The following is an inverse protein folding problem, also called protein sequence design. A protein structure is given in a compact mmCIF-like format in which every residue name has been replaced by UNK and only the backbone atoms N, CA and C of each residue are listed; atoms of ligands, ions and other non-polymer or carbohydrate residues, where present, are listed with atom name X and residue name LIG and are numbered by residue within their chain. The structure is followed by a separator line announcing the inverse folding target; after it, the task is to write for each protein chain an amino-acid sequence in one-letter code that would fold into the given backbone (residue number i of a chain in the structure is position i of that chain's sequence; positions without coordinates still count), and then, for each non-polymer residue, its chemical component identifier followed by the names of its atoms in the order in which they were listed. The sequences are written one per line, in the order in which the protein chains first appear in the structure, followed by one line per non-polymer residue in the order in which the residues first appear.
data_IF_276582559039
#
_entry.id   IF_276582559039
#
_cell.length_a   1.000
_cell.length_b   1.000
_cell.length_c   1.000
_cell.angle_alpha   90.00
_cell.angle_beta   90.00
_cell.angle_gamma   90.00
#
_symmetry.space_group_name_H-M   'P 1'
#
loop_
_entity.id
_entity.type
_entity.pdbx_description
1 polymer ?
#
# COMPACT_ATOMS: atom_id res chain seq x y z
N UNK A 1 -19.28 49.02 9.19
CA UNK A 1 -19.02 49.12 7.71
C UNK A 1 -17.82 48.89 7.66
N UNK A 2 -17.79 47.68 6.98
CA UNK A 2 -16.65 46.23 7.36
C UNK A 2 -17.31 45.91 5.40
N UNK A 3 -16.72 46.09 4.18
CA UNK A 3 -17.10 45.71 3.15
C UNK A 3 -16.00 44.00 3.07
N UNK A 4 -16.87 43.02 2.88
CA UNK A 4 -15.99 41.90 2.66
C UNK A 4 -15.67 41.86 1.26
N UNK A 5 -14.60 41.27 0.90
CA UNK A 5 -14.39 41.33 -0.44
C UNK A 5 -14.13 39.87 -0.42
N UNK A 6 -15.37 39.41 -1.49
CA UNK A 6 -15.65 38.51 -1.76
C UNK A 6 -14.45 38.09 -3.62
N UNK A 7 -13.68 37.63 -3.43
CA UNK A 7 -12.49 36.90 -4.10
C UNK A 7 -13.64 35.89 -5.19
N UNK A 8 -14.26 36.79 -6.32
CA UNK A 8 -14.79 35.63 -7.01
C UNK A 8 -13.33 34.88 -8.07
N UNK A 9 -12.89 33.63 -7.87
CA UNK A 9 -12.08 33.39 -8.40
C UNK A 9 -11.97 33.15 -10.29
N UNK A 10 -11.74 33.16 -11.22
CA UNK A 10 -11.91 33.24 -12.28
C UNK A 10 -11.79 31.63 -12.95
N UNK A 11 -12.50 31.05 -12.86
CA UNK A 11 -13.33 29.72 -13.41
C UNK A 11 -13.07 29.86 -15.12
N UNK A 12 -11.52 30.38 -15.80
CA UNK A 12 -11.55 30.49 -17.05
C UNK A 12 -10.62 29.98 -17.56
N UNK A 13 -10.56 28.67 -17.44
CA UNK A 13 -9.18 28.28 -17.84
C UNK A 13 -9.01 27.05 -18.57
N UNK A 14 -10.33 26.52 -19.09
CA UNK A 14 -11.24 25.45 -19.61
C UNK A 14 -11.54 25.50 -21.09
N UNK A 15 -11.12 26.29 -22.20
CA UNK A 15 -11.43 26.65 -23.39
C UNK A 15 -10.67 26.20 -24.08
N UNK A 16 -10.54 24.65 -24.85
CA UNK A 16 -9.60 24.27 -25.63
C UNK A 16 -8.91 25.05 -26.37
N UNK A 17 -7.37 24.57 -26.17
CA UNK A 17 -6.53 25.12 -27.34
C UNK A 17 -5.30 24.30 -27.28
N UNK A 18 -5.44 23.69 -28.57
CA UNK A 18 -4.19 22.68 -29.03
C UNK A 18 -2.92 22.25 -27.84
N UNK A 19 -2.98 21.78 -26.75
CA UNK A 19 -1.55 21.47 -26.49
C UNK A 19 -1.14 19.66 -26.89
N UNK A 20 0.09 19.39 -27.06
CA UNK A 20 0.06 18.04 -27.27
C UNK A 20 -0.58 17.17 -26.40
N UNK A 21 -0.59 15.96 -25.90
CA UNK A 21 -1.12 15.00 -24.84
C UNK A 21 0.31 15.53 -23.88
N UNK A 22 -0.28 16.13 -22.83
CA UNK A 22 0.85 16.36 -21.48
C UNK A 22 0.33 14.87 -20.44
N UNK A 23 1.09 14.10 -20.32
CA UNK A 23 0.82 13.40 -18.63
C UNK A 23 1.46 14.90 -17.88
N UNK A 24 0.46 15.50 -17.28
CA UNK A 24 1.18 16.29 -16.10
C UNK A 24 1.23 15.26 -15.09
N UNK A 25 2.46 14.99 -14.15
CA UNK A 25 2.82 14.83 -13.06
C UNK A 25 2.10 15.58 -12.01
N UNK A 26 1.55 15.56 -11.28
CA UNK A 26 0.67 15.71 -10.26
C UNK A 26 1.54 15.44 -8.92
N UNK A 27 1.46 16.50 -7.74
CA UNK A 27 2.21 16.14 -6.47
C UNK A 27 1.54 14.86 -5.48
N UNK A 28 0.79 13.78 -6.46
CA UNK A 28 0.10 13.05 -5.70
C UNK A 28 0.50 11.96 -6.53
N UNK A 29 1.24 10.84 -6.71
CA UNK A 29 1.38 9.53 -7.90
C UNK A 29 0.13 8.86 -7.82
N UNK A 30 -0.84 9.06 -7.47
CA UNK A 30 -2.01 8.43 -7.35
C UNK A 30 -3.01 9.17 -8.39
N UNK A 31 -2.22 9.95 -8.67
CA UNK A 31 -3.69 11.43 -9.85
C UNK A 31 -2.71 11.82 -11.73
N UNK A 32 -1.71 11.18 -11.35
CA UNK A 32 -1.42 11.12 -13.11
C UNK A 32 -2.61 11.11 -13.83
N UNK A 33 -3.03 12.46 -14.82
CA UNK A 33 -4.27 12.80 -15.51
C UNK A 33 -3.97 12.37 -16.65
N UNK A 34 -4.22 11.85 -17.58
CA UNK A 34 -3.62 11.63 -19.12
C UNK A 34 -4.49 12.02 -19.73
N UNK A 35 -5.39 13.40 -20.95
CA UNK A 35 -6.08 13.05 -21.48
C UNK A 35 -5.80 13.13 -22.91
N UNK A 36 -7.34 12.42 -23.15
CA UNK A 36 -7.41 11.72 -24.67
C UNK A 36 -8.57 11.99 -25.27
N UNK A 37 -8.91 11.66 -26.54
CA UNK A 37 -10.16 11.64 -27.26
C UNK A 37 -11.01 10.37 -26.85
N UNK A 38 -12.03 10.58 -26.26
CA UNK A 38 -13.26 9.54 -26.06
C UNK A 38 -13.26 8.57 -27.06
N UNK A 39 -13.24 8.65 -27.89
CA UNK A 39 -13.58 8.23 -28.82
C UNK A 39 -12.23 6.41 -28.97
N UNK A 40 -10.88 6.61 -28.49
CA UNK A 40 -9.98 5.98 -28.30
C UNK A 40 -9.89 4.96 -27.16
N UNK A 41 -10.82 5.76 -26.12
CA UNK A 41 -10.67 4.48 -25.04
C UNK A 41 -10.77 2.97 -24.75
N UNK A 42 -11.16 2.79 -25.81
CA UNK A 42 -11.21 0.80 -26.08
C UNK A 42 -9.87 0.53 -25.68
N UNK A 43 -9.19 1.09 -26.97
CA UNK A 43 -7.29 0.85 -27.38
C UNK A 43 -7.29 1.25 -26.08
N UNK A 44 -7.23 2.17 -25.37
CA UNK A 44 -5.98 2.81 -24.22
C UNK A 44 -6.80 1.36 -23.16
N UNK A 45 -7.97 1.23 -23.02
CA UNK A 45 -8.42 -0.10 -21.85
C UNK A 45 -7.80 -1.04 -22.34
N UNK A 46 -7.59 -1.64 -23.74
CA UNK A 46 -6.88 -3.09 -24.49
C UNK A 46 -5.60 -3.29 -23.43
N UNK A 47 -4.65 -1.65 -24.15
CA UNK A 47 -3.46 -1.62 -23.61
C UNK A 47 -3.29 -1.43 -22.23
N UNK A 48 -4.11 -0.63 -21.31
CA UNK A 48 -3.99 -0.93 -20.10
C UNK A 48 -3.79 -2.69 -19.76
N UNK A 49 -5.34 -3.15 -19.98
CA UNK A 49 -5.40 -4.65 -19.54
C UNK A 49 -4.12 -5.25 -19.70
N UNK A 50 -3.48 -5.15 -20.58
CA UNK A 50 -2.08 -5.89 -20.79
C UNK A 50 -1.22 -5.64 -19.54
N UNK A 51 -0.88 -4.70 -19.45
CA UNK A 51 0.05 -3.93 -18.49
C UNK A 51 -0.43 -4.42 -17.34
N UNK A 52 -1.94 -4.82 -16.92
CA UNK A 52 -1.95 -5.34 -15.60
C UNK A 52 -2.40 -6.59 -15.69
N UNK A 53 -2.46 -7.49 -16.20
CA UNK A 53 -2.78 -8.36 -16.19
C UNK A 53 -1.79 -9.63 -15.92
N UNK A 54 -0.80 -9.43 -16.09
CA UNK A 54 0.69 -10.06 -15.23
C UNK A 54 0.36 -10.10 -13.80
N UNK A 55 0.91 -11.49 -13.02
CA UNK A 55 1.24 -11.70 -12.06
C UNK A 55 2.15 -10.75 -11.29
N UNK A 56 2.22 -10.11 -10.04
CA UNK A 56 3.27 -9.55 -9.47
C UNK A 56 4.14 -10.32 -8.13
N UNK A 57 5.22 -10.44 -8.77
CA UNK A 57 5.80 -11.74 -7.54
C UNK A 57 6.11 -10.66 -6.43
N UNK A 58 6.03 -11.06 -4.90
CA UNK A 58 6.15 -10.00 -3.70
C UNK A 58 7.53 -11.08 -3.09
N UNK A 59 8.41 -10.97 -3.31
CA UNK A 59 9.73 -11.39 -2.83
C UNK A 59 10.60 -10.90 -1.44
N UNK A 60 9.98 -10.18 -0.98
CA UNK A 60 10.16 -9.25 0.42
C UNK A 60 11.00 -7.91 -0.21
N UNK A 61 11.27 -7.57 -1.61
CA UNK A 61 12.17 -6.52 -1.85
C UNK A 61 11.45 -5.43 -2.56
N UNK A 62 11.65 -3.99 -2.73
CA UNK A 62 10.72 -3.01 -3.52
C UNK A 62 11.43 -3.08 -4.79
N UNK A 63 10.79 -4.00 -5.68
CA UNK A 63 11.22 -4.57 -7.24
C UNK A 63 10.28 -4.40 -8.39
N UNK A 64 9.09 -3.91 -7.84
CA UNK A 64 7.72 -3.35 -8.44
C UNK A 64 7.85 -1.94 -10.00
N UNK A 65 8.83 -1.79 -9.49
CA UNK A 65 9.14 -0.70 -10.63
C UNK A 65 10.02 -1.79 -12.02
N UNK A 66 10.83 -2.58 -11.86
CA UNK A 66 10.82 -3.25 -12.33
C UNK A 66 10.17 -4.60 -12.92
N UNK A 67 9.28 -4.70 -12.31
CA UNK A 67 8.44 -5.61 -12.69
C UNK A 67 7.14 -4.80 -13.52
N UNK A 68 7.14 -4.15 -13.67
CA UNK A 68 6.28 -3.22 -14.08
C UNK A 68 7.01 -2.27 -15.34
N UNK A 69 8.30 -2.03 -15.71
CA UNK A 69 9.31 -1.81 -17.03
C UNK A 69 9.26 -3.13 -17.82
N UNK A 70 9.20 -4.59 -17.13
CA UNK A 70 9.33 -5.42 -18.18
C UNK A 70 8.04 -6.01 -18.62
N UNK A 71 6.89 -5.26 -18.02
CA UNK A 71 5.63 -5.75 -19.00
C UNK A 71 5.04 -4.82 -20.34
N UNK A 72 6.22 -3.12 -20.49
CA UNK A 72 6.58 -3.11 -21.91
C UNK A 72 6.76 -3.61 -22.82
N UNK A 73 7.90 -4.55 -22.52
CA UNK A 73 7.95 -4.97 -24.36
C UNK A 73 7.01 -6.38 -24.33
N UNK A 74 6.69 -7.40 -23.20
CA UNK A 74 5.63 -7.93 -23.70
C UNK A 74 4.47 -7.80 -23.95
N UNK A 75 4.01 -6.41 -23.77
CA UNK A 75 2.81 -5.85 -24.49
C UNK A 75 3.16 -4.99 -25.81
N UNK A 76 3.77 -5.29 -25.82
CA UNK A 76 4.58 -4.36 -26.86
C UNK A 76 3.83 -4.74 -28.68
N UNK A 77 3.47 -5.77 -28.71
CA UNK A 77 2.02 -6.03 -30.09
C UNK A 77 1.15 -5.67 -29.82
N UNK A 78 0.29 -5.68 -28.82
CA UNK A 78 -0.98 -5.05 -28.20
C UNK A 78 -0.51 -3.48 -28.37
N UNK A 79 0.37 -2.74 -27.52
CA UNK A 79 0.36 -1.45 -27.75
C UNK A 79 0.80 -0.74 -29.05
N UNK A 80 0.94 -1.83 -30.25
CA UNK A 80 1.25 -0.93 -31.45
C UNK A 80 -0.05 -1.47 -32.32
N UNK A 81 -0.92 -2.20 -31.97
CA UNK A 81 -2.07 -2.56 -32.37
C UNK A 81 -3.12 -1.60 -32.23
N UNK A 82 -3.14 -1.19 -30.54
CA UNK A 82 -4.00 -0.03 -30.27
C UNK A 82 -3.70 1.09 -30.40
N UNK A 83 -2.30 1.51 -31.05
CA UNK A 83 -1.80 2.82 -31.78
C UNK A 83 -2.56 2.72 -32.60
N UNK A 84 -2.40 1.79 -33.26
CA UNK A 84 -2.89 1.79 -35.21
C UNK A 84 -4.34 1.92 -35.33
N UNK A 85 -5.35 1.15 -34.37
CA UNK A 85 -6.65 0.98 -34.45
C UNK A 85 -7.09 2.54 -33.88
N UNK A 86 -6.74 2.66 -32.99
CA UNK A 86 -6.90 4.17 -32.23
C UNK A 86 -6.56 5.16 -33.58
N UNK A 87 -5.68 5.66 -34.24
CA UNK A 87 -5.30 6.67 -35.56
C UNK A 87 -6.28 6.32 -36.33
N UNK A 88 -6.19 4.81 -36.80
CA UNK A 88 -7.29 5.18 -38.17
C UNK A 88 -9.08 5.21 -37.51
N UNK A 89 -9.11 4.91 -36.22
CA UNK A 89 -10.57 5.44 -35.61
C UNK A 89 -11.11 7.12 -36.18
N UNK A 90 -10.06 7.63 -35.32
CA UNK A 90 -9.74 8.95 -35.64
C UNK A 90 -9.80 9.47 -36.75
N UNK A 91 -8.98 8.79 -37.72
CA UNK A 91 -8.62 9.62 -39.07
C UNK A 91 -9.84 9.49 -40.09
N UNK A 92 -10.91 8.20 -39.58
CA UNK A 92 -12.27 7.59 -40.55
C UNK A 92 -13.35 8.89 -39.76
N UNK A 93 -13.36 8.55 -38.82
CA UNK A 93 -14.89 9.98 -37.95
C UNK A 93 -14.03 11.20 -38.39
N UNK A 94 -13.27 11.86 -38.75
CA UNK A 94 -12.81 13.17 -38.53
C UNK A 94 -12.75 14.16 -37.27
N UNK A 95 -13.38 13.47 -36.29
CA UNK A 95 -13.51 13.56 -34.55
C UNK A 95 -11.68 13.36 -34.77
N UNK A 96 -10.75 14.27 -33.94
CA UNK A 96 -9.41 14.28 -33.63
C UNK A 96 -8.53 14.71 -34.97
N UNK A 97 -9.19 15.58 -35.86
CA UNK A 97 -8.26 16.70 -37.03
C UNK A 97 -6.60 17.15 -36.11
N UNK A 98 -6.92 16.60 -35.17
CA UNK A 98 -6.00 18.01 -34.34
C UNK A 98 -5.14 17.23 -33.63
N UNK A 99 -5.38 15.28 -34.16
CA UNK A 99 -4.02 14.22 -33.26
C UNK A 99 -3.60 14.09 -34.55
N UNK A 100 -2.51 13.76 -34.99
CA UNK A 100 -1.81 13.05 -35.55
C UNK A 100 -1.47 11.53 -35.21
N UNK A 101 -1.24 10.86 -35.78
CA UNK A 101 -0.64 9.22 -35.51
C UNK A 101 0.69 9.40 -34.55
N UNK A 102 1.00 10.35 -34.35
CA UNK A 102 2.40 10.56 -33.46
C UNK A 102 1.52 11.30 -32.44
N UNK A 103 1.24 11.75 -32.15
CA UNK A 103 0.08 12.29 -31.14
C UNK A 103 -0.62 11.30 -30.26
N UNK A 104 -1.07 10.30 -31.14
CA UNK A 104 -1.75 9.13 -30.93
C UNK A 104 -0.82 7.97 -29.99
N UNK A 105 0.47 7.86 -30.48
CA UNK A 105 1.86 7.23 -30.19
C UNK A 105 2.06 7.71 -29.00
N UNK A 106 2.51 9.05 -28.68
CA UNK A 106 2.98 9.38 -27.59
C UNK A 106 1.59 9.02 -26.62
N UNK A 107 0.14 9.67 -26.68
CA UNK A 107 -0.50 9.35 -25.64
C UNK A 107 -0.63 7.60 -25.03
N UNK A 108 -0.28 7.04 -25.75
CA UNK A 108 0.23 5.14 -25.14
C UNK A 108 1.33 4.87 -24.95
N UNK A 109 2.85 6.01 -24.88
CA UNK A 109 3.72 5.95 -24.30
C UNK A 109 3.66 6.44 -22.86
N UNK A 110 2.83 7.56 -22.55
CA UNK A 110 2.72 8.27 -21.77
C UNK A 110 1.81 6.91 -21.04
N UNK A 111 0.75 6.08 -21.07
CA UNK A 111 0.09 5.35 -20.61
C UNK A 111 1.40 4.34 -19.70
N UNK A 112 2.12 3.82 -20.85
CA UNK A 112 3.72 3.12 -20.23
C UNK A 112 4.54 3.70 -19.13
N UNK A 113 5.03 5.11 -19.23
CA UNK A 113 5.35 5.60 -18.52
C UNK A 113 4.52 5.62 -16.79
N UNK A 114 3.45 6.22 -16.99
CA UNK A 114 2.40 6.08 -15.61
C UNK A 114 2.58 4.36 -15.44
N UNK A 115 2.69 3.45 -15.89
CA UNK A 115 2.60 2.28 -15.34
C UNK A 115 4.01 2.31 -14.71
N UNK A 116 4.72 2.44 -15.11
CA UNK A 116 6.14 2.12 -14.39
C UNK A 116 6.02 3.03 -13.22
N UNK A 117 5.76 4.24 -13.22
CA UNK A 117 6.23 4.88 -11.92
C UNK A 117 4.97 4.68 -11.01
N UNK A 118 3.98 3.94 -11.27
CA UNK A 118 3.09 3.05 -10.00
C UNK A 118 3.73 2.00 -9.78
N UNK A 119 4.42 1.19 -10.55
CA UNK A 119 5.53 0.53 -9.57
C UNK A 119 6.74 1.01 -9.07
N UNK A 120 7.34 2.29 -8.88
CA UNK A 120 8.30 3.21 -8.07
C UNK A 120 7.28 3.88 -7.18
N UNK A 121 5.76 4.00 -7.04
CA UNK A 121 5.33 4.50 -5.51
C UNK A 121 5.23 3.11 -4.93
N UNK A 122 4.98 1.87 -5.74
CA UNK A 122 4.85 0.98 -4.83
C UNK A 122 5.65 0.70 -3.70
N UNK A 123 7.12 0.56 -5.00
CA UNK A 123 8.97 0.74 -4.29
C UNK A 123 9.00 1.83 -2.87
N UNK A 124 8.43 2.75 -3.12
CA UNK A 124 8.06 3.94 -1.91
C UNK A 124 7.50 3.76 -0.57
N UNK A 125 6.24 3.21 -1.30
CA UNK A 125 5.60 2.35 -0.07
C UNK A 125 5.85 1.09 0.76
N UNK A 126 6.43 0.08 0.13
CA UNK A 126 6.87 -0.71 0.54
C UNK A 126 8.70 -0.72 1.38
N UNK A 127 9.14 0.32 0.85
CA UNK A 127 10.50 0.65 1.79
C UNK A 127 10.09 1.79 3.06
N UNK A 128 9.01 2.42 2.94
CA UNK A 128 8.40 2.87 3.88
C UNK A 128 8.13 2.12 5.09
N UNK A 129 6.78 1.08 4.56
CA UNK A 129 6.40 -0.14 5.55
C UNK A 129 7.72 -0.55 6.50
N UNK A 130 9.16 -1.45 5.38
CA UNK A 130 9.70 -1.94 5.88
C UNK A 130 10.83 -1.14 7.27
N UNK A 131 10.94 0.08 7.13
CA UNK A 131 11.57 0.97 7.55
C UNK A 131 10.92 1.69 8.97
N UNK A 132 9.35 1.39 8.92
CA UNK A 132 8.53 1.50 9.73
C UNK A 132 8.03 0.77 11.28
N UNK A 133 8.55 -0.46 10.40
CA UNK A 133 8.14 -2.18 11.12
C UNK A 133 9.11 -2.07 11.81
N UNK A 134 10.70 -1.95 11.32
CA UNK A 134 11.94 -2.01 11.65
C UNK A 134 12.00 -1.18 13.24
N UNK A 135 11.69 0.02 13.00
CA UNK A 135 11.85 1.17 13.77
C UNK A 135 10.49 0.71 15.00
N UNK A 136 9.46 -0.02 14.87
CA UNK A 136 8.70 -0.19 15.99
C UNK A 136 9.31 -1.06 16.41
N UNK A 137 9.93 -2.26 15.69
CA UNK A 137 10.51 -3.12 16.57
C UNK A 137 11.55 -2.89 17.51
N UNK A 138 12.02 -2.00 17.48
CA UNK A 138 13.24 -1.71 17.74
C UNK A 138 12.99 -0.67 19.35
N UNK A 139 11.92 0.12 19.05
CA UNK A 139 11.17 0.68 20.45
C UNK A 139 10.85 -0.37 20.91
N UNK A 140 10.13 -1.28 20.45
CA UNK A 140 9.53 -2.50 21.47
C UNK A 140 10.69 -3.34 22.14
N UNK A 141 11.63 -3.31 21.48
CA UNK A 141 12.71 -3.69 21.74
C UNK A 141 13.47 -3.24 23.23
N UNK A 142 13.95 -1.59 22.77
CA UNK A 142 14.24 -0.77 23.75
C UNK A 142 12.80 -0.96 25.14
N UNK A 143 11.86 -0.84 25.18
CA UNK A 143 10.98 -0.55 26.20
C UNK A 143 10.58 -1.87 26.19
N UNK A 144 10.79 -2.83 26.11
CA UNK A 144 10.12 -4.42 27.27
C UNK A 144 10.62 -4.69 28.03
N UNK A 145 9.96 -5.01 28.90
CA UNK A 145 11.19 -5.16 30.25
C UNK A 145 11.70 -6.30 30.34
N UNK A 146 13.10 -5.82 30.31
CA UNK A 146 14.50 -6.88 30.00
C UNK A 146 14.48 -7.44 31.55
N UNK A 147 13.51 -7.79 32.18
CA UNK A 147 12.84 -8.34 33.63
C UNK A 147 12.85 -9.89 33.44
N UNK A 148 13.32 -10.42 34.05
CA UNK A 148 12.96 -12.36 34.52
C UNK A 148 11.68 -12.53 34.11
N UNK A 149 11.16 -12.96 33.14
CA UNK A 149 10.45 -13.88 32.80
C UNK A 149 10.58 -15.16 33.70
N UNK A 150 9.34 -14.81 34.79
CA UNK A 150 9.29 -16.09 35.39
C UNK A 150 8.36 -17.07 34.67
N UNK A 151 9.04 -17.92 33.79
CA UNK A 151 8.51 -19.20 33.36
C UNK A 151 7.62 -19.29 34.23
N UNK A 152 6.14 -19.58 34.49
CA UNK A 152 5.00 -20.37 35.27
C UNK A 152 5.58 -22.09 35.47
N UNK A 153 6.43 -22.62 34.76
CA UNK A 153 7.17 -23.79 35.32
C UNK A 153 6.92 -23.93 36.83
N UNK A 154 7.21 -23.35 37.87
CA UNK A 154 7.04 -23.07 38.87
C UNK A 154 5.93 -22.52 40.26
N UNK A 155 5.43 -22.43 39.24
CA UNK A 155 3.36 -22.96 40.04
C UNK A 155 3.69 -23.62 40.81
N UNK A 156 4.16 -24.90 40.27
CA UNK A 156 3.84 -26.10 41.09
C UNK A 156 4.66 -25.94 42.52
N UNK A 157 5.88 -25.28 42.71
CA UNK A 157 6.82 -25.08 43.90
C UNK A 157 6.09 -24.06 44.86
N UNK A 158 5.42 -22.92 44.29
CA UNK A 158 4.46 -22.06 44.77
C UNK A 158 3.37 -22.62 45.65
N UNK A 159 2.62 -23.34 44.89
CA UNK A 159 1.61 -24.26 45.25
C UNK A 159 2.27 -25.42 46.69
N UNK A 160 3.26 -26.05 46.59
CA UNK A 160 3.29 -27.23 46.81
C UNK A 160 4.28 -26.44 48.44
N UNK A 161 4.53 -25.68 48.16
CA UNK A 161 5.05 -24.63 49.17
C UNK A 161 4.50 -24.06 50.10
N UNK A 162 2.89 -23.76 49.84
CA UNK A 162 1.55 -23.01 50.46
C UNK A 162 0.68 -23.91 51.26
N UNK A 163 0.64 -25.42 50.36
CA UNK A 163 -0.16 -26.71 50.93
C UNK A 163 0.81 -26.90 52.00
N UNK A 164 2.30 -27.24 52.22
CA UNK A 164 2.85 -28.07 52.73
C UNK A 164 2.45 -26.69 54.45
N UNK A 165 2.89 -26.06 54.06
CA UNK A 165 2.62 -24.86 55.42
C UNK A 165 1.15 -24.47 55.87
N UNK A 166 0.14 -24.63 54.88
CA UNK A 166 -1.57 -25.15 55.70
C UNK A 166 -1.41 -26.30 55.94
N UNK A 167 -0.87 -27.58 55.25
CA UNK A 167 -0.97 -28.95 56.16
C UNK A 167 -0.12 -28.81 57.81
N UNK A 168 0.91 -28.32 57.91
CA UNK A 168 1.76 -27.67 59.17
C UNK A 168 1.06 -26.73 60.11
N UNK A 169 0.09 -25.90 59.28
CA UNK A 169 -0.79 -25.17 60.53
C UNK A 169 -1.54 -26.09 61.48
N UNK A 170 -2.59 -26.44 60.61
CA UNK A 170 -3.66 -27.57 60.41
C UNK A 170 -3.41 -28.55 61.40
N UNK A 171 -1.92 -29.16 61.63
CA UNK A 171 -1.48 -30.07 62.28
C UNK A 171 -0.88 -29.60 63.64
N UNK A 172 -0.25 -27.93 63.63
CA UNK A 172 -0.45 -27.27 64.73
C UNK A 172 -1.52 -26.84 65.44
N UNK A 173 -3.00 -26.39 64.89
CA UNK A 173 -4.17 -26.51 65.17
C UNK A 173 -4.87 -27.77 66.35
N UNK A 174 -5.11 -28.54 65.53
CA UNK A 174 -5.56 -30.20 65.94
C UNK A 174 -4.58 -30.90 66.72
N UNK A 175 -3.21 -30.59 67.48
CA UNK A 175 -2.55 -30.54 68.36
C UNK A 175 -2.78 -29.60 69.84
N UNK A 176 -3.36 -28.16 68.93
CA UNK A 176 -3.00 -27.42 70.53
C UNK A 176 -4.98 -27.43 70.93
N UNK A 177 -6.04 -28.43 70.07
CA UNK A 177 -7.21 -28.56 70.08
C UNK A 177 -7.15 -30.40 70.53
N UNK A 178 -6.63 -30.93 70.72
CA UNK A 178 -6.02 -32.30 71.22
C UNK A 178 -6.25 -32.15 72.98
N UNK A 179 -7.38 -32.73 73.65
CA UNK A 179 -8.23 -32.37 74.89
C UNK A 179 -6.78 -33.28 75.70
N UNK A 180 -6.56 -32.08 76.75
CA UNK A 180 -5.53 -32.64 77.76
C UNK A 180 -5.93 -34.07 78.55
N UNK A 181 -5.45 -34.91 78.07
CA UNK A 181 -6.25 -36.19 78.94
C UNK A 181 -4.94 -36.59 79.10
N UNK A 182 -4.79 -36.08 80.58
CA UNK A 182 -3.66 -36.31 81.77
C UNK A 182 -3.79 -35.05 82.65
N UNK A 183 -4.83 -35.06 83.24
CA UNK A 183 -5.20 -34.60 84.62
C UNK A 183 -6.64 -35.11 85.35
N UNK A 184 -6.40 -36.79 85.81
CA UNK A 184 -6.82 -37.56 87.03
C UNK A 184 -5.13 -37.99 87.61
#
# INVERSE_FOLDING_TARGET
MTSLSLLVAPLIALQGVGQAPVAIENDAPETWTLEYPRLIQPFVEDYRRCLSLQLRTVRGEADFESQHRANLPRCADVFDASVEGAASLLARRGEGAEFTAADVREIFEHIGRIHIARGADLDNQFTFLQRSQAAAQEQYEAERPKGLVLELRDASVVKARTDATAEAAQAAYEKREAPNADNQ
#
